data_IF_253238067330
#
_entry.id   IF_253238067330
#
_cell.length_a   1.000
_cell.length_b   1.000
_cell.length_c   1.000
_cell.angle_alpha   90.00
_cell.angle_beta   90.00
_cell.angle_gamma   90.00
#
_symmetry.space_group_name_H-M   'P 1'
#
loop_
_entity.id
_entity.type
_entity.pdbx_description
1 polymer ?
#
# COMPACT_ATOMS: atom_id res chain seq x y z
N UNK A 1 -4.46 -27.16 -67.45
CA UNK A 1 -5.66 -25.79 -66.90
C UNK A 1 -5.26 -24.99 -65.26
N UNK A 2 -5.21 -24.09 -65.04
CA UNK A 2 -4.65 -22.99 -64.27
C UNK A 2 -5.74 -22.69 -63.27
N UNK A 3 -6.29 -23.05 -62.21
CA UNK A 3 -7.40 -22.98 -61.20
C UNK A 3 -6.78 -21.83 -60.22
N UNK A 4 -7.43 -20.54 -60.76
CA UNK A 4 -7.48 -18.89 -60.67
C UNK A 4 -7.70 -19.10 -58.86
N UNK A 5 -6.73 -19.27 -57.73
CA UNK A 5 -6.93 -18.65 -56.15
C UNK A 5 -7.64 -17.43 -56.42
N UNK A 6 -8.79 -16.91 -56.51
CA UNK A 6 -9.22 -15.65 -56.06
C UNK A 6 -8.66 -14.76 -54.96
N UNK A 7 -7.79 -14.27 -55.07
CA UNK A 7 -7.04 -13.08 -54.35
C UNK A 7 -8.28 -12.71 -53.45
N UNK A 8 -8.74 -13.35 -52.46
CA UNK A 8 -9.28 -12.24 -51.23
C UNK A 8 -8.04 -11.47 -50.09
N UNK A 9 -7.88 -10.68 -50.74
CA UNK A 9 -6.95 -9.58 -50.32
C UNK A 9 -8.26 -8.38 -49.35
N UNK A 10 -7.90 -8.30 -48.29
CA UNK A 10 -8.89 -7.54 -47.51
C UNK A 10 -8.61 -6.22 -48.07
N UNK A 11 -9.98 -5.54 -48.72
CA UNK A 11 -9.77 -4.06 -49.44
C UNK A 11 -9.58 -2.82 -48.42
N UNK A 12 -10.00 -3.37 -47.28
CA UNK A 12 -10.01 -1.91 -45.86
C UNK A 12 -9.07 -1.52 -45.42
N UNK A 13 -8.37 -0.99 -45.14
CA UNK A 13 -8.04 -0.09 -44.27
C UNK A 13 -8.66 0.91 -43.39
N UNK A 14 -9.20 -0.08 -42.35
CA UNK A 14 -10.01 0.78 -41.27
C UNK A 14 -8.47 1.60 -40.47
N UNK A 15 -8.02 2.98 -40.95
CA UNK A 15 -7.52 4.00 -40.42
C UNK A 15 -8.50 4.24 -39.07
N UNK A 16 -7.75 3.74 -37.84
CA UNK A 16 -8.22 4.57 -36.48
C UNK A 16 -7.64 5.79 -36.32
N UNK A 17 -8.77 6.65 -36.70
CA UNK A 17 -8.50 8.19 -36.22
C UNK A 17 -8.01 8.06 -35.03
N UNK A 18 -6.66 8.07 -35.11
CA UNK A 18 -6.00 8.41 -33.52
C UNK A 18 -5.83 9.83 -33.23
N UNK A 19 -6.64 10.78 -34.12
CA UNK A 19 -6.97 12.11 -34.09
C UNK A 19 -8.52 12.74 -33.38
N UNK A 20 -8.04 12.73 -31.97
CA UNK A 20 -8.73 13.86 -31.42
C UNK A 20 -8.25 13.24 -29.40
N UNK A 21 -7.01 13.07 -29.39
CA UNK A 21 -6.94 13.21 -28.13
C UNK A 21 -6.25 14.58 -27.70
N UNK A 22 -6.44 15.13 -26.76
CA UNK A 22 -5.29 16.56 -26.24
C UNK A 22 -4.41 16.13 -25.75
N UNK A 23 -3.32 16.64 -26.04
CA UNK A 23 -1.93 15.99 -25.24
C UNK A 23 -1.92 17.44 -24.79
N UNK A 24 -1.22 17.51 -23.84
CA UNK A 24 -0.81 18.53 -23.00
C UNK A 24 0.57 18.51 -22.63
N UNK A 25 1.43 18.91 -23.62
CA UNK A 25 2.93 18.79 -23.15
C UNK A 25 3.44 19.96 -22.24
N UNK A 26 4.15 19.10 -21.39
CA UNK A 26 4.38 19.99 -20.32
C UNK A 26 6.54 20.11 -20.30
N UNK A 27 7.08 20.12 -19.49
CA UNK A 27 8.59 20.03 -19.32
C UNK A 27 8.71 18.98 -18.57
N UNK A 28 7.65 18.32 -17.92
CA UNK A 28 7.46 16.80 -17.60
C UNK A 28 7.08 15.54 -17.93
N UNK A 29 6.51 16.02 -19.30
CA UNK A 29 6.30 15.24 -19.94
C UNK A 29 4.97 15.15 -20.82
N UNK A 30 4.28 14.38 -21.65
CA UNK A 30 2.92 14.22 -22.17
C UNK A 30 1.91 13.58 -21.09
N UNK A 31 0.92 14.89 -20.97
CA UNK A 31 -0.56 13.93 -20.52
C UNK A 31 -1.55 13.63 -21.29
N UNK A 32 -2.17 12.76 -21.23
CA UNK A 32 -2.89 12.14 -22.08
C UNK A 32 -4.39 12.39 -21.56
N UNK A 33 -5.49 12.61 -22.41
CA UNK A 33 -6.52 12.53 -21.59
C UNK A 33 -7.30 11.18 -21.24
N UNK A 34 -7.51 10.81 -22.73
CA UNK A 34 -7.70 8.94 -22.61
C UNK A 34 -7.27 8.01 -21.10
N UNK A 35 -6.10 8.92 -20.31
CA UNK A 35 -5.69 8.23 -18.68
C UNK A 35 -6.78 7.94 -18.13
N UNK A 36 -7.52 6.92 -17.91
CA UNK A 36 -8.62 7.16 -17.33
C UNK A 36 -8.01 6.63 -16.13
N UNK A 37 -7.07 5.98 -15.79
CA UNK A 37 -6.42 5.25 -14.14
C UNK A 37 -6.10 6.69 -13.51
N UNK A 38 -4.95 7.41 -13.98
CA UNK A 38 -4.54 8.45 -12.82
C UNK A 38 -4.06 10.03 -14.01
N UNK A 39 -3.13 10.83 -13.44
CA UNK A 39 -3.17 11.81 -13.79
C UNK A 39 -1.14 11.89 -14.13
N UNK A 40 -0.68 10.52 -14.90
CA UNK A 40 0.46 10.74 -15.09
C UNK A 40 1.11 11.02 -16.44
N UNK A 41 2.18 11.42 -16.94
CA UNK A 41 3.12 11.54 -18.02
C UNK A 41 2.96 9.89 -18.33
N UNK A 42 3.33 9.51 -19.52
CA UNK A 42 3.75 8.37 -19.93
C UNK A 42 5.01 7.85 -19.34
N UNK A 43 6.00 8.92 -19.23
CA UNK A 43 7.26 8.45 -18.65
C UNK A 43 7.04 8.22 -17.53
N UNK A 44 6.40 8.96 -16.51
CA UNK A 44 6.03 8.67 -14.62
C UNK A 44 4.98 7.37 -14.55
N UNK A 45 4.50 7.01 -15.94
CA UNK A 45 3.78 5.49 -16.04
C UNK A 45 4.88 4.49 -15.98
N UNK A 46 5.80 4.70 -17.15
CA UNK A 46 6.69 3.38 -17.39
C UNK A 46 7.98 3.57 -16.25
N UNK A 47 8.07 4.39 -15.45
CA UNK A 47 8.61 4.55 -14.35
C UNK A 47 8.33 3.98 -13.80
N UNK A 48 6.60 3.74 -13.01
CA UNK A 48 6.12 3.01 -12.03
C UNK A 48 5.94 1.54 -12.16
N UNK A 49 6.03 1.42 -13.56
CA UNK A 49 5.70 -0.15 -14.09
C UNK A 49 7.20 -0.62 -13.32
N UNK A 50 8.13 -0.35 -13.35
CA UNK A 50 9.34 -1.50 -12.61
C UNK A 50 9.07 -2.64 -11.71
N UNK A 51 9.39 -3.53 -11.48
CA UNK A 51 8.90 -4.36 -10.61
C UNK A 51 9.63 -4.06 -9.44
N UNK A 52 10.66 -3.55 -9.60
CA UNK A 52 11.17 -3.35 -8.20
C UNK A 52 11.71 -2.04 -7.71
N UNK A 53 11.98 -0.95 -6.69
CA UNK A 53 12.34 -0.06 -6.32
C UNK A 53 12.76 0.39 -4.96
N UNK A 54 13.91 1.37 -4.98
CA UNK A 54 14.06 1.68 -3.88
C UNK A 54 13.72 2.96 -3.10
N UNK A 55 13.00 2.95 -2.23
CA UNK A 55 13.18 4.40 -1.38
C UNK A 55 13.27 4.38 -0.08
N UNK A 56 14.07 5.32 -0.06
CA UNK A 56 14.91 5.29 1.31
C UNK A 56 14.16 6.34 2.82
N UNK A 57 13.99 5.97 3.59
CA UNK A 57 12.93 7.12 4.75
C UNK A 57 13.89 8.13 4.91
N UNK A 58 13.25 9.44 4.33
CA UNK A 58 14.30 10.63 4.86
C UNK A 58 14.69 10.26 6.76
N UNK A 59 15.89 10.81 6.71
CA UNK A 59 16.50 10.68 8.25
C UNK A 59 15.51 11.54 9.11
N UNK A 60 15.91 10.85 10.41
CA UNK A 60 14.64 10.86 11.36
C UNK A 60 14.84 12.32 12.32
N UNK A 61 14.27 13.11 12.65
CA UNK A 61 14.89 14.61 12.93
C UNK A 61 14.22 14.36 14.47
N UNK A 62 15.43 14.75 15.42
CA UNK A 62 15.51 14.41 16.92
C UNK A 62 14.21 14.65 17.83
N UNK A 63 13.66 15.10 17.55
CA UNK A 63 12.26 15.79 18.18
C UNK A 63 10.74 15.34 17.85
N UNK A 64 10.68 14.75 16.88
CA UNK A 64 9.18 14.11 16.28
C UNK A 64 9.21 12.58 17.32
N UNK A 65 7.93 12.79 18.12
CA UNK A 65 7.32 11.51 18.81
C UNK A 65 7.31 10.38 18.07
N UNK A 66 8.11 9.49 18.95
CA UNK A 66 8.76 7.86 18.38
C UNK A 66 7.67 6.93 17.77
N UNK A 67 7.44 6.51 16.54
CA UNK A 67 6.69 5.76 16.54
C UNK A 67 7.25 5.00 15.15
N UNK A 68 7.22 3.25 15.75
CA UNK A 68 7.86 2.26 15.13
C UNK A 68 6.97 2.25 13.64
N UNK A 69 7.99 1.98 12.94
CA UNK A 69 7.70 1.49 11.48
C UNK A 69 7.11 1.66 10.30
N UNK A 70 7.03 2.86 10.60
CA UNK A 70 6.19 4.04 9.42
C UNK A 70 6.90 3.56 7.98
N UNK A 71 6.25 3.13 6.86
CA UNK A 71 6.48 3.32 5.52
C UNK A 71 6.66 4.62 5.06
N UNK A 72 7.95 5.00 4.34
CA UNK A 72 7.94 6.37 3.83
C UNK A 72 6.77 7.08 2.77
N UNK A 73 5.56 8.31 3.27
CA UNK A 73 4.49 8.86 2.48
C UNK A 73 4.96 8.89 0.87
N UNK A 74 6.13 9.44 0.48
CA UNK A 74 6.79 9.04 -0.76
C UNK A 74 6.10 7.79 -1.51
N UNK A 75 6.52 6.67 -0.59
CA UNK A 75 5.99 5.22 -1.22
C UNK A 75 4.61 5.08 -1.33
N UNK A 76 3.86 5.92 -0.51
CA UNK A 76 2.47 5.63 -0.41
C UNK A 76 2.02 6.50 -1.28
N UNK A 77 2.35 8.04 -2.06
CA UNK A 77 2.36 8.57 -3.07
C UNK A 77 2.11 8.24 -4.22
N UNK A 78 3.40 7.63 -4.25
CA UNK A 78 3.55 7.11 -5.99
C UNK A 78 2.55 5.87 -5.92
N UNK A 79 1.74 5.27 -5.08
CA UNK A 79 0.83 4.27 -5.12
C UNK A 79 -0.54 4.72 -5.85
N UNK A 80 -0.78 5.72 -4.84
CA UNK A 80 -2.04 6.81 -4.82
C UNK A 80 -2.03 7.42 -6.14
N UNK A 81 -0.77 7.90 -6.24
CA UNK A 81 -0.70 8.95 -8.13
C UNK A 81 -0.69 7.85 -9.00
N UNK A 82 -0.59 6.76 -8.86
CA UNK A 82 -0.87 5.51 -9.87
C UNK A 82 -2.23 4.67 -9.90
N UNK A 83 -3.17 4.74 -8.66
CA UNK A 83 -3.96 4.20 -8.67
C UNK A 83 -5.05 5.05 -8.85
N UNK A 84 -5.33 6.09 -8.34
CA UNK A 84 -6.46 7.35 -8.71
C UNK A 84 -5.99 8.69 -9.64
N UNK A 85 -7.03 8.94 -9.51
CA UNK A 85 -7.00 10.87 -10.27
C UNK A 85 -7.02 11.43 -8.88
N UNK A 86 -7.06 12.78 -8.94
CA UNK A 86 -6.87 13.91 -7.64
C UNK A 86 -8.67 13.83 -7.79
N UNK A 87 -8.98 13.98 -6.79
CA UNK A 87 -9.86 13.92 -6.03
C UNK A 87 -10.76 12.82 -5.65
N UNK A 88 -10.21 11.64 -6.45
CA UNK A 88 -10.58 10.28 -5.62
C UNK A 88 -10.26 9.85 -4.17
N UNK A 89 -10.82 8.48 -3.60
CA UNK A 89 -10.84 8.65 -2.21
C UNK A 89 -9.84 7.06 -1.87
N UNK A 90 -9.13 7.34 -1.62
CA UNK A 90 -8.48 6.18 -1.14
C UNK A 90 -8.36 5.83 0.46
N UNK A 91 -8.71 4.30 0.90
CA UNK A 91 -8.96 3.89 2.13
C UNK A 91 -7.44 3.42 2.58
N UNK A 92 -7.24 3.04 4.11
CA UNK A 92 -6.19 2.04 4.45
C UNK A 92 -6.98 2.12 5.71
N UNK A 93 -7.51 0.68 6.22
CA UNK A 93 -8.22 -0.02 6.93
C UNK A 93 -7.52 -0.38 8.34
N UNK A 94 -6.22 0.15 8.41
CA UNK A 94 -5.34 -0.76 9.13
C UNK A 94 -3.94 0.54 8.98
N UNK A 95 -4.45 1.79 9.64
CA UNK A 95 -3.50 3.33 8.98
C UNK A 95 -2.23 3.93 9.86
N UNK A 96 -2.49 2.94 11.22
CA UNK A 96 -1.96 3.25 11.91
C UNK A 96 -1.17 4.71 12.55
N UNK A 97 -0.07 5.34 12.49
CA UNK A 97 0.07 6.83 12.60
C UNK A 97 -0.62 7.58 11.49
N UNK A 98 -0.79 7.29 10.27
CA UNK A 98 -1.50 8.43 9.55
C UNK A 98 -0.87 8.19 7.87
N UNK A 99 0.49 8.08 7.58
CA UNK A 99 1.30 7.88 6.66
C UNK A 99 0.03 8.25 5.40
N UNK A 100 -1.22 7.11 4.90
CA UNK A 100 -1.69 7.47 3.75
C UNK A 100 -3.02 8.19 4.07
N UNK A 101 -3.31 8.85 5.21
CA UNK A 101 -3.92 10.32 5.12
C UNK A 101 -3.41 11.10 4.53
N UNK A 102 -1.75 11.52 4.97
CA UNK A 102 -1.02 12.01 4.68
C UNK A 102 -0.19 12.27 2.88
N UNK A 103 -0.78 11.14 2.59
CA UNK A 103 0.09 11.07 1.09
C UNK A 103 -1.02 11.67 0.37
N UNK A 104 -2.32 10.88 0.87
CA UNK A 104 -3.41 11.13 0.11
C UNK A 104 -3.81 12.97 0.28
N UNK A 105 -4.07 13.68 1.75
CA UNK A 105 -3.42 14.85 1.61
C UNK A 105 -2.36 15.45 0.35
N UNK A 106 -1.25 14.96 0.65
CA UNK A 106 -0.28 15.17 -0.61
C UNK A 106 -0.53 15.59 -1.90
N UNK A 107 -0.98 14.75 -2.34
CA UNK A 107 -1.43 14.22 -3.65
C UNK A 107 -3.14 14.55 -3.64
N UNK A 108 -3.66 15.69 -3.19
CA UNK A 108 -4.92 15.99 -3.37
C UNK A 108 -6.34 14.90 -3.85
N UNK A 109 -5.99 14.04 -2.85
CA UNK A 109 -6.87 12.91 -2.99
C UNK A 109 -8.01 12.69 -0.97
N UNK A 110 -9.10 12.43 -1.62
CA UNK A 110 -9.69 12.18 -0.01
C UNK A 110 -9.13 10.63 0.81
N UNK A 111 -8.99 11.24 1.40
CA UNK A 111 -8.85 9.80 2.65
C UNK A 111 -9.68 9.21 3.28
N UNK A 112 -10.27 8.03 3.80
CA UNK A 112 -10.18 7.11 4.54
C UNK A 112 -9.82 6.59 5.77
N UNK A 113 -9.50 6.42 6.62
CA UNK A 113 -8.38 5.84 7.88
C UNK A 113 -9.13 4.58 8.93
N UNK A 114 -9.03 3.72 8.83
CA UNK A 114 -9.40 3.18 10.20
C UNK A 114 -8.26 2.56 11.10
N UNK A 115 -8.12 2.61 12.45
CA UNK A 115 -7.28 2.61 13.55
C UNK A 115 -8.01 2.02 14.80
N UNK A 116 -7.11 0.53 15.20
CA UNK A 116 -7.43 0.55 16.65
C UNK A 116 -6.85 0.76 17.85
N UNK A 117 -5.95 1.37 17.57
CA UNK A 117 -5.42 1.76 18.65
C UNK A 117 -5.11 3.54 19.01
N UNK A 118 -6.01 3.67 20.23
CA UNK A 118 -6.27 4.73 20.96
C UNK A 118 -5.45 6.01 20.55
N UNK A 119 -3.49 5.23 20.75
CA UNK A 119 -2.23 6.01 20.67
C UNK A 119 -2.51 6.30 19.46
N UNK A 120 -2.14 5.39 18.29
CA UNK A 120 -1.79 5.62 16.61
C UNK A 120 -2.79 6.70 16.06
N UNK A 121 -4.01 6.45 16.35
CA UNK A 121 -5.29 7.54 16.19
C UNK A 121 -5.10 8.96 16.48
N UNK A 122 -4.73 9.17 17.71
CA UNK A 122 -4.34 10.29 18.40
C UNK A 122 -3.03 11.02 17.66
N UNK A 123 -2.13 9.95 17.65
CA UNK A 123 -0.73 10.82 16.45
C UNK A 123 -1.27 10.93 14.97
N UNK A 124 -1.78 10.13 14.32
CA UNK A 124 -2.52 10.45 12.68
C UNK A 124 -3.06 11.64 13.49
N UNK A 125 -4.23 11.68 13.88
CA UNK A 125 -4.96 13.36 14.03
C UNK A 125 -4.54 13.98 13.91
N UNK A 126 -3.30 14.06 15.22
CA UNK A 126 -2.54 15.12 15.05
C UNK A 126 -1.69 15.48 13.82
N UNK A 127 -0.91 14.56 13.21
CA UNK A 127 -0.13 15.29 11.73
C UNK A 127 -1.41 15.21 10.55
N UNK A 128 -2.33 15.08 10.73
CA UNK A 128 -3.45 15.69 9.77
C UNK A 128 -3.81 17.02 10.13
N UNK A 129 -4.18 17.01 11.18
CA UNK A 129 -4.29 19.01 11.78
C UNK A 129 -3.27 19.47 11.37
N UNK A 130 -2.05 18.84 11.57
CA UNK A 130 -0.44 19.83 11.72
C UNK A 130 -0.53 20.10 10.11
N UNK A 131 -0.65 19.51 8.89
CA UNK A 131 -0.86 19.33 7.45
C UNK A 131 -2.01 19.60 7.38
N UNK A 132 -3.34 20.02 7.43
CA UNK A 132 -4.25 21.15 7.04
C UNK A 132 -4.12 22.44 7.51
N UNK A 133 -2.94 23.02 8.58
CA UNK A 133 -2.98 24.08 8.61
C UNK A 133 -1.59 24.55 8.34
N UNK A 134 -0.58 23.62 7.23
CA UNK A 134 0.28 24.16 6.29
C UNK A 134 -0.55 24.36 4.86
N UNK A 135 -1.53 23.86 4.81
CA UNK A 135 -2.18 23.75 3.26
C UNK A 135 -3.05 25.31 3.17
N UNK A 136 -2.75 26.35 2.55
CA UNK A 136 -3.17 27.51 2.28
C UNK A 136 -4.66 27.01 1.29
N UNK A 137 -5.32 28.55 1.91
CA UNK A 137 -7.08 28.63 1.37
C UNK A 137 -7.42 27.51 0.19
N UNK A 138 -6.38 28.36 -1.12
CA UNK A 138 -6.36 28.25 -2.50
C UNK A 138 -6.75 26.63 -3.06
N UNK A 139 -6.17 25.68 -1.68
CA UNK A 139 -6.34 24.43 -2.14
C UNK A 139 -7.31 23.73 -1.63
N UNK A 140 -8.37 23.12 -2.32
CA UNK A 140 -9.59 22.66 -2.13
C UNK A 140 -9.30 21.91 -0.83
N UNK A 141 -10.41 22.09 0.12
CA UNK A 141 -10.26 21.68 2.02
C UNK A 141 -11.37 19.82 1.43
N UNK A 142 -9.49 18.89 1.91
CA UNK A 142 -9.56 17.87 1.02
C UNK A 142 -10.71 16.40 2.25
N UNK A 143 -11.36 15.62 2.36
CA UNK A 143 -12.25 15.33 2.80
C UNK A 143 -11.35 13.91 3.27
N UNK A 144 -10.58 14.27 5.05
CA UNK A 144 -10.05 13.42 5.09
C UNK A 144 -10.82 12.83 6.78
N UNK A 145 -11.00 11.66 6.84
CA UNK A 145 -11.31 11.36 7.70
C UNK A 145 -10.59 9.80 8.61
N UNK A 146 -10.89 9.99 10.04
CA UNK A 146 -10.49 8.96 10.86
C UNK A 146 -11.23 8.08 11.81
N UNK A 147 -11.20 7.20 11.79
CA UNK A 147 -12.14 6.35 12.75
C UNK A 147 -11.11 5.79 13.56
N UNK A 148 -11.71 5.81 14.82
CA UNK A 148 -11.35 4.76 15.76
C UNK A 148 -12.04 3.44 15.84
N UNK A 149 -11.34 2.10 15.50
CA UNK A 149 -12.08 1.24 15.30
C UNK A 149 -11.48 0.23 14.30
N UNK A 150 -12.26 -1.08 14.66
CA UNK A 150 -11.64 -2.41 14.57
C UNK A 150 -12.14 -2.95 12.63
N UNK A 151 -11.04 -2.80 11.78
CA UNK A 151 -10.46 -3.23 10.74
C UNK A 151 -11.46 -3.98 9.85
N UNK A 152 -12.34 -4.88 10.99
CA UNK A 152 -13.42 -6.50 10.55
C UNK A 152 -14.38 -5.61 10.71
N UNK A 153 -14.08 -4.34 11.25
CA UNK A 153 -15.93 -3.66 10.83
C UNK A 153 -15.93 -2.75 9.63
N UNK A 154 -15.02 -3.06 9.01
CA UNK A 154 -14.81 -1.65 7.67
C UNK A 154 -16.08 -1.43 6.77
N UNK A 155 -16.76 -2.53 6.67
CA UNK A 155 -17.97 -2.59 5.91
C UNK A 155 -19.77 -2.34 7.04
N UNK A 156 -19.09 -2.17 7.74
CA UNK A 156 -20.15 -1.13 8.47
C UNK A 156 -20.30 0.28 8.95
N UNK A 157 -19.18 0.98 8.20
CA UNK A 157 -19.15 1.72 8.24
C UNK A 157 -19.46 2.74 6.87
N UNK A 158 -20.77 3.04 7.16
CA UNK A 158 -21.47 3.88 5.23
C UNK A 158 -20.16 4.75 4.83
N UNK A 159 -19.95 3.84 3.68
CA UNK A 159 -18.76 4.48 3.17
C UNK A 159 -18.93 3.51 1.46
N UNK A 160 -19.42 4.31 0.71
CA UNK A 160 -19.06 3.66 -0.73
C UNK A 160 -17.92 4.47 -1.45
N UNK A 161 -17.76 3.85 -2.76
CA UNK A 161 -17.20 4.69 -3.79
C UNK A 161 -15.81 4.90 -3.55
N UNK A 162 -14.84 3.91 -2.85
CA UNK A 162 -13.56 3.68 -2.66
C UNK A 162 -12.81 2.99 -3.72
N UNK A 163 -11.83 4.36 -4.21
CA UNK A 163 -11.48 3.92 -5.86
C UNK A 163 -10.00 3.08 -5.56
N UNK A 164 -8.85 3.24 -4.43
CA UNK A 164 -8.12 2.60 -4.14
C UNK A 164 -8.02 2.32 -2.60
N UNK A 165 -7.59 1.11 -2.28
CA UNK A 165 -7.40 0.56 -0.94
C UNK A 165 -5.64 0.49 -0.72
N UNK A 166 -5.09 0.87 0.29
CA UNK A 166 -3.70 0.73 0.08
C UNK A 166 -2.96 0.66 1.65
N UNK A 167 -2.52 -0.45 2.19
CA UNK A 167 -2.48 -0.70 3.75
C UNK A 167 -0.68 -1.37 3.69
N UNK A 168 -0.68 -2.15 5.47
CA UNK A 168 0.36 -3.00 5.83
C UNK A 168 -0.14 -3.14 6.92
N UNK A 169 -0.63 -4.46 7.28
CA UNK A 169 -1.52 -4.81 7.99
C UNK A 169 -0.17 -5.13 9.08
N UNK A 170 -0.38 -5.40 10.57
CA UNK A 170 0.37 -6.21 11.88
C UNK A 170 1.07 -7.04 10.89
N UNK A 171 2.61 -7.75 11.27
CA UNK A 171 3.46 -8.39 10.59
C UNK A 171 3.16 -9.67 11.56
N UNK A 172 1.86 -10.44 11.92
CA UNK A 172 1.73 -11.55 12.78
C UNK A 172 2.18 -10.88 14.44
N UNK A 173 2.37 -12.08 14.79
CA UNK A 173 2.89 -11.60 16.39
C UNK A 173 4.23 -11.39 16.27
N UNK A 174 5.28 -11.09 15.33
CA UNK A 174 6.79 -10.90 15.35
C UNK A 174 6.89 -10.02 16.36
N UNK A 175 6.27 -9.03 16.91
CA UNK A 175 6.39 -8.26 18.04
C UNK A 175 6.94 -9.03 19.61
N UNK A 176 6.03 -10.38 19.80
CA UNK A 176 6.20 -11.14 20.73
C UNK A 176 7.39 -11.83 21.05
N UNK A 177 7.95 -11.97 20.27
CA UNK A 177 9.18 -13.04 20.16
C UNK A 177 10.13 -12.27 20.88
N UNK A 178 10.40 -13.19 22.18
CA UNK A 178 11.16 -12.81 22.95
C UNK A 178 12.81 -13.77 22.26
N UNK A 179 13.46 -12.79 21.79
CA UNK A 179 14.92 -13.28 21.46
C UNK A 179 15.31 -11.79 19.81
N UNK A 180 16.55 -11.67 20.00
CA UNK A 180 17.47 -10.78 19.03
C UNK A 180 17.04 -9.15 19.91
N UNK A 181 18.31 -8.45 18.93
CA UNK A 181 18.79 -6.90 19.47
C UNK A 181 17.70 -6.11 19.07
N UNK A 182 16.17 -6.64 18.75
CA UNK A 182 15.21 -5.54 18.81
C UNK A 182 14.79 -5.39 20.15
N UNK A 183 14.47 -5.86 21.33
CA UNK A 183 14.27 -5.67 22.35
C UNK A 183 14.58 -5.05 23.35
N UNK A 184 15.74 -5.03 23.29
CA UNK A 184 16.95 -3.98 24.07
C UNK A 184 17.27 -2.62 23.09
N UNK A 185 17.50 -3.08 21.68
CA UNK A 185 17.39 -1.81 21.02
C UNK A 185 16.37 -0.87 21.23
N UNK A 186 14.96 -1.18 21.13
CA UNK A 186 13.35 -0.80 21.20
C UNK A 186 13.35 -0.17 22.94
N UNK A 187 13.61 -1.10 23.77
CA UNK A 187 13.80 -0.07 25.29
C UNK A 187 14.75 1.08 25.19
N UNK A 188 15.80 0.70 25.06
CA UNK A 188 16.97 2.08 25.01
C UNK A 188 16.12 2.95 23.77
N UNK A 189 15.48 2.81 22.72
CA UNK A 189 14.89 3.87 22.38
C UNK A 189 13.58 4.68 22.57
N UNK A 190 13.10 3.89 23.55
CA UNK A 190 11.65 4.33 23.81
C UNK A 190 10.47 3.98 22.83
N UNK A 191 10.52 3.12 22.23
CA UNK A 191 9.84 2.58 20.69
C UNK A 191 8.73 1.25 21.74
N UNK A 192 7.53 1.35 21.20
CA UNK A 192 6.63 0.14 21.58
C UNK A 192 6.75 -1.37 21.33
N UNK A 193 7.12 -2.05 22.70
CA UNK A 193 7.36 -3.30 21.94
C UNK A 193 6.39 -3.95 22.11
N UNK A 194 5.15 -3.72 21.77
CA UNK A 194 3.72 -4.54 21.32
C UNK A 194 2.79 -2.90 20.52
N UNK A 195 2.27 -3.36 19.73
CA UNK A 195 1.31 -2.66 19.04
C UNK A 195 0.08 -2.36 19.66
N UNK A 196 -0.54 -3.42 20.47
CA UNK A 196 -1.45 -3.67 21.59
C UNK A 196 -1.25 -4.68 21.98
N UNK A 197 -1.77 -4.41 23.61
CA UNK A 197 -2.72 -5.47 24.21
C UNK A 197 -4.16 -6.30 23.95
N UNK A 198 -4.74 -5.27 22.83
CA UNK A 198 -6.27 -5.50 23.08
C UNK A 198 -6.60 -6.75 22.21
N UNK A 199 -7.09 -7.89 22.37
CA UNK A 199 -7.55 -8.99 21.99
C UNK A 199 -8.19 -8.74 20.61
N UNK A 200 -8.42 -7.69 19.97
CA UNK A 200 -9.09 -7.16 18.69
C UNK A 200 -8.11 -6.92 17.64
N UNK A 201 -6.76 -6.95 18.37
CA UNK A 201 -6.03 -6.59 16.93
C UNK A 201 -5.00 -7.89 16.50
N UNK A 202 -5.40 -7.93 15.51
CA UNK A 202 -4.98 -9.07 14.46
C UNK A 202 -4.00 -9.32 15.09
N UNK A 203 -2.47 -8.22 14.71
CA UNK A 203 -1.45 -9.15 15.21
C UNK A 203 -1.25 -10.14 16.88
N UNK A 204 -2.34 -9.89 17.45
CA UNK A 204 -2.23 -10.81 18.81
C UNK A 204 -2.84 -12.33 18.40
N UNK A 205 -3.36 -13.02 17.19
CA UNK A 205 -3.49 -13.51 17.05
C UNK A 205 -1.88 -14.97 16.99
N UNK A 206 -2.33 -15.94 17.56
CA UNK A 206 -1.07 -16.70 17.81
C UNK A 206 -0.92 -18.26 16.50
N UNK A 207 -2.16 -18.45 16.00
CA UNK A 207 -2.05 -19.30 14.91
C UNK A 207 -1.91 -18.38 13.68
N UNK A 208 -0.84 -18.66 12.70
CA UNK A 208 -0.54 -17.87 11.73
C UNK A 208 -1.83 -18.53 10.44
N UNK A 209 -2.16 -19.36 10.41
CA UNK A 209 -3.60 -19.41 9.49
C UNK A 209 -4.32 -18.79 9.38
N UNK A 210 -4.76 -18.87 10.99
CA UNK A 210 -6.26 -17.81 11.22
C UNK A 210 -5.89 -16.36 11.05
N UNK A 211 -4.39 -16.02 11.65
CA UNK A 211 -4.04 -14.84 11.28
C UNK A 211 -4.41 -14.05 9.89
N UNK A 212 -4.01 -15.24 8.91
CA UNK A 212 -3.68 -14.96 7.03
C UNK A 212 -5.33 -15.03 6.93
N UNK A 213 -6.59 -16.26 7.75
CA UNK A 213 -7.69 -15.92 7.43
C UNK A 213 -7.93 -14.85 7.64
N UNK A 214 -7.62 -13.82 8.61
CA UNK A 214 -8.93 -12.86 9.60
C UNK A 214 -8.25 -11.40 8.23
N UNK A 215 -7.14 -11.49 8.18
CA UNK A 215 -6.65 -10.48 7.29
C UNK A 215 -7.89 -10.72 5.84
N UNK A 216 -7.30 -12.45 5.16
CA UNK A 216 -8.76 -12.17 4.12
C UNK A 216 -10.10 -11.58 4.32
N UNK A 217 -10.80 -12.53 5.49
CA UNK A 217 -11.97 -11.52 5.63
C UNK A 217 -12.05 -9.77 6.08
N UNK A 218 -11.17 -9.04 6.40
CA UNK A 218 -11.09 -7.81 6.35
C UNK A 218 -11.05 -7.48 4.86
N UNK A 219 -10.35 -7.86 3.92
CA UNK A 219 -10.10 -7.57 2.76
C UNK A 219 -11.45 -8.15 1.82
N UNK A 220 -11.81 -9.07 2.56
CA UNK A 220 -13.02 -9.08 1.32
C UNK A 220 -14.12 -8.10 1.81
N UNK A 221 -14.30 -7.37 2.65
CA UNK A 221 -15.23 -6.67 3.16
C UNK A 221 -15.37 -5.41 2.98
N UNK A 222 -13.14 -5.05 2.33
CA UNK A 222 -12.97 -3.80 1.54
C UNK A 222 -13.36 -3.68 0.30
N UNK A 223 -13.43 -5.15 -0.33
CA UNK A 223 -13.35 -5.35 -1.55
C UNK A 223 -15.23 -5.13 -1.47
N UNK A 224 -16.26 -5.21 -0.85
CA UNK A 224 -17.23 -4.86 -0.69
C UNK A 224 -17.96 -3.70 -1.28
N UNK A 225 -17.04 -2.66 -0.27
CA UNK A 225 -16.88 -1.10 -0.52
C UNK A 225 -16.36 -0.61 -1.35
N UNK A 226 -15.64 -0.96 -2.19
CA UNK A 226 -14.88 -0.64 -3.25
C UNK A 226 -15.73 -0.81 -4.52
N UNK A 227 -15.32 0.47 -5.55
CA UNK A 227 -15.57 0.36 -6.96
C UNK A 227 -14.93 -0.82 -7.55
N UNK A 228 -16.18 -1.18 -8.50
CA UNK A 228 -15.48 -2.55 -10.00
C UNK A 228 -14.20 -1.42 -10.39
N UNK A 229 -13.64 -2.20 -10.97
CA UNK A 229 -12.00 -1.77 -11.04
C UNK A 229 -11.06 -1.42 -10.60
N UNK A 230 -11.58 -0.79 -9.19
CA UNK A 230 -10.75 -0.32 -8.26
C UNK A 230 -9.80 -1.35 -7.57
N UNK A 231 -8.63 -0.72 -6.89
CA UNK A 231 -6.86 -1.52 -6.85
C UNK A 231 -6.89 -1.70 -5.18
N UNK A 232 -6.63 -2.91 -4.74
CA UNK A 232 -6.16 -3.01 -3.75
C UNK A 232 -4.42 -3.29 -3.43
N UNK A 233 -3.75 -2.88 -2.76
CA UNK A 233 -2.12 -2.63 -2.77
C UNK A 233 -2.17 -3.16 -1.18
N UNK A 234 -1.29 -4.11 -1.19
CA UNK A 234 -1.07 -4.84 0.43
C UNK A 234 0.17 -4.99 0.49
N UNK A 235 1.08 -4.00 1.19
CA UNK A 235 2.25 -3.92 2.01
C UNK A 235 2.75 -5.07 2.80
N UNK A 236 3.61 -5.98 2.75
CA UNK A 236 3.41 -6.86 3.58
C UNK A 236 5.40 -7.33 3.43
N UNK A 237 5.58 -8.13 4.61
CA UNK A 237 7.15 -8.89 4.33
C UNK A 237 6.45 -10.11 4.81
N UNK A 238 7.61 -11.40 4.35
CA UNK A 238 7.66 -12.67 5.01
C UNK A 238 8.27 -12.71 6.19
N UNK A 239 7.24 -13.62 6.94
CA UNK A 239 8.12 -13.81 8.64
C UNK A 239 8.79 -14.74 8.81
N UNK A 240 10.03 -14.21 9.50
CA UNK A 240 10.75 -15.45 9.91
C UNK A 240 10.65 -15.63 11.50
N UNK A 241 9.94 -16.74 11.76
CA UNK A 241 9.91 -17.38 13.55
C UNK A 241 10.47 -18.89 13.39
N UNK A 242 11.05 -18.82 14.72
CA UNK A 242 11.19 -20.35 15.28
C UNK A 242 11.77 -21.40 14.41
N UNK A 243 12.80 -20.39 13.30
CA UNK A 243 13.63 -20.91 12.32
C UNK A 243 13.13 -21.41 10.86
N UNK A 244 11.47 -21.11 11.02
CA UNK A 244 10.76 -21.18 9.43
C UNK A 244 10.66 -19.79 9.08
N UNK A 245 10.40 -19.88 7.45
CA UNK A 245 9.70 -19.19 7.11
C UNK A 245 8.33 -18.69 7.03
N UNK A 246 7.61 -18.18 6.89
CA UNK A 246 6.21 -18.11 6.89
C UNK A 246 6.09 -16.87 6.15
N UNK A 247 5.69 -17.43 4.63
CA UNK A 247 5.52 -16.03 3.58
C UNK A 247 4.21 -16.08 2.81
N UNK A 248 4.32 -15.63 4.45
CA UNK A 248 2.86 -14.05 4.27
C UNK A 248 2.27 -13.36 3.04
N UNK A 249 3.15 -12.70 2.28
CA UNK A 249 2.96 -12.29 0.93
C UNK A 249 2.18 -13.18 -0.35
N UNK A 250 2.50 -14.40 -0.40
CA UNK A 250 2.15 -15.53 -1.59
C UNK A 250 1.37 -16.55 -0.45
N UNK A 251 1.20 -16.78 0.79
CA UNK A 251 -0.35 -16.88 1.48
C UNK A 251 -1.52 -16.14 1.05
N UNK A 252 -1.10 -15.23 1.47
CA UNK A 252 -2.28 -13.65 1.26
C UNK A 252 -2.46 -13.65 -0.32
N UNK A 253 -1.68 -13.85 -0.82
CA UNK A 253 -1.79 -13.96 -2.37
C UNK A 253 -2.76 -14.88 -3.15
N UNK A 254 -2.59 -15.97 -2.49
CA UNK A 254 -3.52 -17.14 -2.90
C UNK A 254 -4.99 -17.59 -2.06
N UNK A 255 -4.73 -16.62 -0.73
CA UNK A 255 -6.25 -16.56 -0.14
C UNK A 255 -6.73 -15.77 -0.75
N UNK A 256 -6.55 -14.25 -1.34
CA UNK A 256 -7.79 -13.16 -1.68
C UNK A 256 -8.26 -13.58 -2.61
N UNK A 257 -8.81 -14.87 -3.11
CA UNK A 257 -10.02 -15.23 -4.31
C UNK A 257 -10.54 -13.99 -4.67
N UNK A 258 -11.26 -13.15 -3.82
CA UNK A 258 -12.31 -12.33 -4.29
C UNK A 258 -11.83 -10.96 -5.02
N UNK A 259 -10.10 -10.75 -5.46
CA UNK A 259 -9.44 -10.28 -5.84
C UNK A 259 -8.86 -10.29 -7.21
N UNK A 260 -8.34 -10.04 -8.31
CA UNK A 260 -7.31 -10.60 -9.14
C UNK A 260 -6.45 -10.11 -8.81
N UNK A 261 -5.15 -10.95 -8.44
CA UNK A 261 -3.27 -10.30 -8.15
C UNK A 261 -3.19 -10.20 -9.65
N UNK A 262 -2.49 -8.72 -9.75
CA UNK A 262 -2.13 -8.01 -11.01
C UNK A 262 -0.94 -8.04 -11.08
N UNK A 263 -0.21 -8.28 -10.00
CA UNK A 263 1.61 -7.74 -9.99
C UNK A 263 1.91 -8.18 -8.27
N UNK A 264 3.37 -8.27 -8.18
CA UNK A 264 3.94 -8.14 -6.96
C UNK A 264 5.35 -6.74 -7.17
N UNK A 265 5.35 -6.23 -6.61
CA UNK A 265 6.44 -5.33 -7.03
C UNK A 265 7.37 -5.50 -5.48
N UNK A 266 8.50 -5.63 -5.11
CA UNK A 266 9.45 -5.43 -4.39
C UNK A 266 9.92 -4.50 -3.86
N UNK A 267 9.65 -3.56 -2.55
CA UNK A 267 10.19 -2.29 -1.92
C UNK A 267 11.42 -2.95 -1.55
N UNK A 268 12.79 -2.44 -1.93
CA UNK A 268 14.48 -2.40 -2.25
C UNK A 268 14.68 -1.53 -0.95
N UNK A 269 15.37 -2.20 0.38
CA UNK A 269 15.94 -1.50 1.43
C UNK A 269 17.19 -1.62 1.41
N UNK A 270 18.36 -0.61 0.40
CA UNK A 270 19.67 -0.95 0.34
C UNK A 270 20.82 -0.66 2.01
N UNK A 271 19.85 0.66 2.32
CA UNK A 271 20.35 1.10 3.40
C UNK A 271 20.00 0.67 4.89
N UNK A 272 19.98 -0.93 5.32
CA UNK A 272 19.59 -1.41 6.10
C UNK A 272 20.89 -1.81 6.56
N UNK A 273 21.70 -2.13 7.65
CA UNK A 273 22.65 -3.08 8.01
C UNK A 273 22.35 -4.30 7.98
N UNK A 274 23.17 -5.05 7.44
CA UNK A 274 23.06 -6.74 7.36
C UNK A 274 24.04 -7.17 8.55
N UNK A 275 23.14 -8.23 9.01
CA UNK A 275 23.97 -9.06 10.20
C UNK A 275 24.07 -10.26 9.31
N UNK A 276 25.22 -10.99 9.99
CA UNK A 276 25.84 -12.13 9.58
C UNK A 276 25.25 -13.49 10.09
N UNK A 277 23.93 -13.73 9.78
CA UNK A 277 23.01 -14.76 10.46
C UNK A 277 23.44 -15.87 9.78
N UNK A 278 23.71 -17.26 11.08
CA UNK A 278 23.72 -18.17 10.71
C UNK A 278 25.48 -18.87 10.19
N UNK A 279 26.46 -17.55 10.13
CA UNK A 279 27.71 -17.27 9.82
C UNK A 279 28.47 -18.87 10.62
N UNK A 280 28.83 -19.77 9.90
CA UNK A 280 29.52 -21.08 9.94
C UNK A 280 28.63 -21.96 10.74
N UNK A 281 27.42 -22.26 10.65
CA UNK A 281 26.65 -23.19 11.06
C UNK A 281 25.31 -23.88 10.44
N UNK A 282 24.57 -22.69 9.43
CA UNK A 282 23.55 -22.59 8.90
C UNK A 282 22.95 -21.54 8.07
N UNK A 283 22.48 -21.86 6.78
CA UNK A 283 21.70 -20.79 5.95
C UNK A 283 21.01 -19.68 6.96
N UNK A 284 20.42 -18.42 6.75
CA UNK A 284 19.75 -17.98 7.41
C UNK A 284 20.06 -16.78 6.91
N UNK A 285 18.73 -15.70 5.83
CA UNK A 285 19.08 -14.78 4.86
C UNK A 285 18.82 -13.43 5.79
N UNK A 286 19.44 -12.65 5.34
CA UNK A 286 18.92 -11.02 5.86
C UNK A 286 17.37 -10.53 4.83
N UNK A 287 16.21 -10.24 5.17
CA UNK A 287 15.05 -10.28 4.79
C UNK A 287 15.30 -8.63 4.25
N UNK A 288 15.26 -8.01 3.17
CA UNK A 288 15.91 -6.47 3.44
C UNK A 288 14.65 -5.87 2.14
N UNK A 289 13.45 -5.98 2.47
CA UNK A 289 12.99 -5.93 1.29
C UNK A 289 11.47 -5.78 1.68
N UNK A 290 10.28 -5.77 1.14
CA UNK A 290 9.14 -5.82 1.41
C UNK A 290 7.76 -5.98 0.01
N UNK A 291 7.21 -6.78 0.00
CA UNK A 291 6.19 -6.85 -1.15
C UNK A 291 4.98 -5.94 -1.22
N UNK A 292 4.75 -5.65 -2.50
CA UNK A 292 3.43 -4.40 -2.36
C UNK A 292 2.53 -5.12 -3.22
N UNK A 293 1.71 -6.54 -2.96
CA UNK A 293 1.08 -7.24 -3.61
C UNK A 293 -0.20 -6.02 -4.11
N UNK A 294 -0.71 -6.11 -5.38
CA UNK A 294 -1.38 -5.42 -6.17
C UNK A 294 -2.38 -6.52 -6.78
N UNK A 295 -3.68 -5.96 -6.02
CA UNK A 295 -5.07 -6.71 -6.66
C UNK A 295 -5.87 -5.54 -7.21
N UNK A 296 -6.80 -6.24 -8.00
CA UNK A 296 -7.83 -5.71 -8.84
C UNK A 296 -9.19 -6.13 -8.26
N UNK A 297 -10.32 -5.65 -8.28
CA UNK A 297 -11.61 -5.70 -7.82
C UNK A 297 -12.33 -5.42 -9.68
N UNK A 298 -12.38 -6.92 -10.21
CA UNK A 298 -12.81 -6.92 -11.14
C UNK A 298 -14.23 -6.92 -11.60
#
# INVERSE_FOLDING_TARGET
MLNSVSKNMPKEILNMDYSAHLETASAEGTYHDYNRLNNLTGKEWIKFQKSWFIINPKSRQKNVLLHPAKFPEELIENFIKFFTKEGQTVLDPMVGTGSTLIAAMNTNRNAIGIELSKKYADVALQRVNSRTQEITEHENKKNVKLYKGDARLVDRINMSDIDFCITSPPYWDMLREKGFETQKTRQEKNYDLYYSENQQDVGNIDDYMKFVDELNDIYSKVHKIMKKGGYLTVIVKNIKKGGKIYPLAWDLARKLDCFTLKDEKIWCQDNVKLAPYGYGYSWVSNTVHHYCLIFKKE
#
